data_IF_688705157885
#
_entry.id   IF_688705157885
#
_cell.length_a   1.000
_cell.length_b   1.000
_cell.length_c   1.000
_cell.angle_alpha   90.00
_cell.angle_beta   90.00
_cell.angle_gamma   90.00
#
_symmetry.space_group_name_H-M   'P 1'
#
loop_
_entity.id
_entity.type
_entity.pdbx_description
1 polymer ?
#
# COMPACT_ATOMS: atom_id res chain seq x y z
N UNK A 1 1.14 6.48 -14.63
CA UNK A 1 2.57 5.94 -14.98
C UNK A 1 2.92 6.09 -13.19
N UNK A 2 3.08 5.69 -12.05
CA UNK A 2 4.12 6.10 -11.04
C UNK A 2 4.05 4.93 -10.28
N UNK A 3 3.77 3.75 -9.65
CA UNK A 3 3.98 2.54 -9.25
C UNK A 3 5.56 1.98 -9.47
N UNK A 4 5.53 1.83 -11.58
CA UNK A 4 6.50 1.34 -11.89
C UNK A 4 7.94 2.15 -11.93
N UNK A 5 7.50 3.63 -11.73
CA UNK A 5 8.91 4.26 -11.57
C UNK A 5 9.85 4.22 -10.28
N UNK A 6 8.88 4.47 -9.34
CA UNK A 6 8.84 4.49 -7.80
C UNK A 6 10.00 3.16 -7.53
N UNK A 7 9.16 2.23 -8.24
CA UNK A 7 9.65 0.98 -7.42
C UNK A 7 10.85 0.69 -8.33
N UNK A 8 11.41 1.17 -9.36
CA UNK A 8 12.80 1.39 -10.38
C UNK A 8 13.72 2.55 -9.80
N UNK A 9 13.25 3.54 -9.00
CA UNK A 9 13.65 4.37 -7.90
C UNK A 9 14.08 3.79 -6.40
N UNK A 10 13.69 3.00 -6.38
CA UNK A 10 13.68 2.24 -4.88
C UNK A 10 12.59 3.18 -3.82
N UNK A 11 11.50 4.06 -4.03
CA UNK A 11 11.18 4.37 -3.49
C UNK A 11 9.75 4.04 -2.97
N UNK A 12 9.55 2.96 -2.88
CA UNK A 12 8.86 2.39 -2.97
C UNK A 12 9.50 0.34 -2.27
N UNK A 13 9.39 -0.15 -0.98
CA UNK A 13 9.76 -1.18 -1.03
C UNK A 13 8.82 -2.35 -0.68
N UNK A 14 7.42 -2.06 -0.53
CA UNK A 14 6.58 -2.94 0.18
C UNK A 14 4.83 -2.01 -0.21
N UNK A 15 4.09 -2.84 -0.92
CA UNK A 15 2.71 -2.59 -0.99
C UNK A 15 1.69 -3.63 0.09
N UNK A 16 1.15 -2.91 0.79
CA UNK A 16 0.16 -4.24 1.52
C UNK A 16 -1.65 -3.63 1.23
N UNK A 17 -2.07 -5.14 0.99
CA UNK A 17 -3.67 -4.67 0.22
C UNK A 17 -4.16 -4.67 1.93
N UNK A 18 -5.32 -3.43 2.09
CA UNK A 18 -5.40 -2.95 3.46
C UNK A 18 -7.26 -2.82 3.27
N UNK A 19 -8.20 -3.39 4.48
CA UNK A 19 -9.54 -3.16 4.23
C UNK A 19 -9.74 -1.78 4.53
N UNK A 20 -10.78 -1.04 3.61
CA UNK A 20 -11.23 0.33 3.66
C UNK A 20 -11.09 0.83 4.97
N UNK A 21 -11.61 0.05 6.02
CA UNK A 21 -12.65 0.40 7.39
C UNK A 21 -10.72 0.27 8.05
N UNK A 22 -10.24 -0.06 8.18
CA UNK A 22 -8.99 -0.11 8.68
C UNK A 22 -7.93 0.95 7.90
N UNK A 23 -7.79 1.44 7.04
CA UNK A 23 -7.21 2.31 5.90
C UNK A 23 -7.62 3.98 6.58
N UNK A 24 -6.42 4.24 7.67
CA UNK A 24 -6.62 6.13 7.68
C UNK A 24 -7.06 7.04 6.73
N UNK A 25 -5.89 6.32 5.42
CA UNK A 25 -5.93 7.52 4.07
C UNK A 25 -7.69 7.33 4.20
N UNK A 26 -8.55 6.15 4.06
CA UNK A 26 -9.72 6.38 3.81
C UNK A 26 -10.72 7.47 4.82
N UNK A 27 -10.25 7.68 5.52
CA UNK A 27 -11.45 8.11 6.57
C UNK A 27 -11.01 9.92 6.13
N UNK A 28 -9.29 10.54 5.41
CA UNK A 28 -9.20 11.63 4.77
C UNK A 28 -10.07 12.11 3.87
N UNK A 29 -11.06 10.94 3.19
CA UNK A 29 -11.45 11.29 1.43
C UNK A 29 -13.16 11.29 2.32
N UNK A 30 -13.22 10.59 3.27
CA UNK A 30 -14.91 10.29 3.66
C UNK A 30 -15.37 11.19 4.35
N UNK A 31 -16.44 11.60 4.30
CA UNK A 31 -17.26 12.55 5.51
C UNK A 31 -17.22 12.03 6.61
N UNK A 32 -17.62 10.17 6.81
CA UNK A 32 -17.07 9.56 8.33
C UNK A 32 -16.15 9.21 8.53
N UNK A 33 -15.83 9.61 9.72
CA UNK A 33 -14.74 8.82 10.52
C UNK A 33 -14.35 7.86 10.59
N UNK A 34 -13.29 6.59 10.39
CA UNK A 34 -13.18 5.45 10.08
C UNK A 34 -12.33 4.74 11.71
N UNK A 35 -12.59 3.58 11.44
CA UNK A 35 -11.81 2.89 13.00
C UNK A 35 -10.44 3.04 12.97
N UNK A 36 -10.14 3.51 12.21
CA UNK A 36 -8.48 3.19 11.47
C UNK A 36 -7.89 4.57 12.51
N UNK A 37 -8.31 5.73 12.21
CA UNK A 37 -8.59 7.54 12.00
C UNK A 37 -8.58 7.51 13.76
N UNK A 38 -9.40 6.66 14.28
CA UNK A 38 -9.82 7.19 15.48
C UNK A 38 -9.05 6.12 16.90
N UNK A 39 -8.47 5.33 16.18
CA UNK A 39 -7.75 4.40 16.76
C UNK A 39 -5.96 5.40 16.77
N UNK A 40 -5.63 5.84 15.69
CA UNK A 40 -4.68 6.54 15.72
C UNK A 40 -4.80 8.01 16.52
N UNK A 41 -5.66 8.61 16.19
CA UNK A 41 -6.27 9.76 17.13
C UNK A 41 -5.83 9.41 18.82
N UNK A 42 -6.78 8.25 18.63
CA UNK A 42 -6.98 7.38 20.36
C UNK A 42 -5.04 7.33 21.27
N UNK A 43 -4.37 6.66 20.19
CA UNK A 43 -3.10 5.86 20.71
C UNK A 43 -2.26 6.26 20.12
N UNK A 44 -1.92 6.94 19.11
CA UNK A 44 -0.78 7.28 17.97
C UNK A 44 -0.62 6.15 17.75
N UNK A 45 -1.75 5.15 17.67
CA UNK A 45 -0.77 3.71 16.79
C UNK A 45 -1.76 3.65 15.42
N UNK A 46 -1.13 2.37 14.57
CA UNK A 46 -1.75 2.65 13.11
C UNK A 46 -1.36 1.08 13.28
N UNK A 47 -2.53 0.18 13.41
CA UNK A 47 -2.45 -1.43 13.10
C UNK A 47 -2.84 -1.57 11.37
N UNK A 48 -2.13 -2.43 10.82
CA UNK A 48 -2.11 -2.14 9.32
C UNK A 48 -2.42 -4.52 9.27
N UNK A 49 -3.54 -4.24 8.90
CA UNK A 49 -4.24 -5.44 8.73
C UNK A 49 -3.81 -6.02 7.44
N UNK A 50 -3.27 -6.55 6.49
CA UNK A 50 -3.16 -6.96 5.42
C UNK A 50 -4.20 -7.95 4.64
N UNK A 51 -5.35 -7.56 3.91
CA UNK A 51 -6.41 -8.45 3.43
C UNK A 51 -6.20 -9.77 2.66
N UNK A 52 -4.95 -10.31 2.67
CA UNK A 52 -3.93 -11.35 2.04
C UNK A 52 -2.23 -11.53 2.61
N UNK A 53 -1.79 -12.43 3.60
CA UNK A 53 -0.91 -12.66 3.48
C UNK A 53 0.21 -12.98 2.02
N UNK A 54 -0.78 -12.31 1.01
CA UNK A 54 0.29 -12.33 0.08
C UNK A 54 0.96 -11.19 -0.36
N UNK A 55 1.97 -11.35 0.59
CA UNK A 55 3.24 -10.13 -0.12
C UNK A 55 3.04 -10.66 -1.62
N UNK A 56 2.50 -9.39 -2.46
CA UNK A 56 3.26 -9.82 -4.21
C UNK A 56 4.91 -9.74 -4.53
N UNK A 57 5.50 -10.43 -4.48
CA UNK A 57 7.21 -10.23 -4.88
C UNK A 57 6.30 -9.43 -6.16
N UNK A 58 7.45 -8.29 -6.27
CA UNK A 58 7.22 -7.29 -7.71
C UNK A 58 7.87 -8.15 -8.69
N UNK A 59 7.11 -8.65 -9.45
CA UNK A 59 7.90 -9.88 -10.39
C UNK A 59 8.72 -8.73 -11.30
N UNK A 60 10.16 -9.07 -11.05
CA UNK A 60 10.91 -8.38 -12.30
C UNK A 60 10.81 -9.17 -13.76
N UNK A 61 10.04 -8.04 -14.28
CA UNK A 61 9.53 -7.96 -15.72
C UNK A 61 10.85 -8.21 -16.63
N UNK A 62 10.81 -9.37 -17.39
CA UNK A 62 11.76 -10.97 -18.10
C UNK A 62 11.95 -9.38 -18.83
N UNK A 63 13.35 -9.41 -19.12
CA UNK A 63 14.07 -8.50 -20.37
C UNK A 63 13.86 -9.52 -21.40
N UNK A 64 12.99 -9.33 -22.12
CA UNK A 64 13.22 -9.90 -23.76
C UNK A 64 14.20 -8.92 -24.46
N UNK A 65 15.03 -9.29 -24.25
CA UNK A 65 16.73 -9.27 -25.38
C UNK A 65 16.07 -9.47 -26.90
N UNK A 66 15.62 -8.31 -27.49
CA UNK A 66 15.67 -8.67 -28.92
C UNK A 66 16.61 -8.03 -28.99
N UNK A 67 18.34 -8.95 -29.15
CA UNK A 67 19.28 -9.05 -30.13
C UNK A 67 19.27 -8.35 -31.43
N UNK A 68 20.27 -8.24 -32.17
CA UNK A 68 20.12 -6.88 -33.46
C UNK A 68 19.65 -7.40 -34.32
#
# INVERSE_FOLDING_TARGET
MALRQLYKRREITKIYWINSDDNPTDAFTKVSLNRALERLINSNKLTLLPIHAGVLPIQKEKTSSVGP
#
